data_IF_698317974604
#
_entry.id   IF_698317974604
#
_cell.length_a   1.000
_cell.length_b   1.000
_cell.length_c   1.000
_cell.angle_alpha   90.00
_cell.angle_beta   90.00
_cell.angle_gamma   90.00
#
_symmetry.space_group_name_H-M   'P 1'
#
loop_
_entity.id
_entity.type
_entity.pdbx_description
1 polymer ?
#
# COMPACT_ATOMS: atom_id res chain seq x y z
N UNK A 1 4.90 5.90 -5.74
CA UNK A 1 4.66 4.28 -6.37
C UNK A 1 6.43 4.15 -7.23
N UNK A 2 6.11 3.17 -7.59
CA UNK A 2 6.94 2.61 -9.00
C UNK A 2 6.38 1.60 -9.62
N UNK A 3 7.05 1.64 -11.40
CA UNK A 3 6.46 0.44 -12.08
C UNK A 3 6.29 -0.85 -11.41
N UNK A 4 7.27 -1.52 -10.45
CA UNK A 4 7.20 -2.43 -9.99
C UNK A 4 6.15 -3.06 -9.27
N UNK A 5 5.20 -1.95 -8.91
CA UNK A 5 4.37 -2.10 -7.76
C UNK A 5 2.92 -3.04 -9.00
N UNK A 6 2.64 -2.51 -10.16
CA UNK A 6 1.68 -2.90 -10.94
C UNK A 6 2.43 -3.79 -11.87
N UNK A 7 3.52 -3.78 -12.09
CA UNK A 7 3.86 -5.03 -13.12
C UNK A 7 4.01 -6.28 -12.27
N UNK A 8 4.44 -6.74 -10.81
CA UNK A 8 4.37 -7.95 -10.41
C UNK A 8 2.81 -8.14 -9.92
N UNK A 9 1.36 -7.13 -9.89
CA UNK A 9 0.15 -7.72 -10.15
C UNK A 9 0.07 -8.15 -11.57
N UNK A 10 0.43 -7.73 -12.50
CA UNK A 10 0.45 -7.95 -13.57
C UNK A 10 0.83 -9.32 -14.03
N UNK A 11 2.28 -9.49 -13.50
CA UNK A 11 3.16 -10.88 -13.31
C UNK A 11 2.73 -12.11 -13.04
N UNK A 12 1.28 -11.84 -11.99
CA UNK A 12 0.51 -13.29 -11.62
C UNK A 12 -0.40 -12.90 -12.29
N UNK A 13 -1.26 -12.41 -13.52
CA UNK A 13 -2.08 -12.53 -14.45
C UNK A 13 -3.63 -11.78 -13.69
N UNK A 14 -2.91 -10.81 -12.64
CA UNK A 14 -4.25 -10.06 -11.93
C UNK A 14 -4.11 -8.72 -12.42
N UNK A 15 -5.04 -7.71 -12.21
CA UNK A 15 -5.55 -6.65 -12.77
C UNK A 15 -5.09 -5.91 -12.18
N UNK A 16 -3.93 -4.35 -11.69
CA UNK A 16 -3.96 -3.75 -11.22
C UNK A 16 -5.02 -2.52 -11.30
N UNK A 17 -5.94 -1.70 -10.44
CA UNK A 17 -6.47 -0.64 -10.42
C UNK A 17 -5.71 0.07 -9.39
N UNK A 18 -5.31 1.16 -10.55
CA UNK A 18 -4.81 2.55 -10.01
C UNK A 18 -6.04 3.16 -9.74
N UNK A 19 -5.14 3.65 -8.02
CA UNK A 19 -5.96 4.63 -7.22
C UNK A 19 -5.04 5.92 -6.81
N UNK A 20 -6.19 7.36 -7.06
CA UNK A 20 -5.21 8.45 -6.51
C UNK A 20 -4.69 8.37 -5.40
N UNK A 21 -3.86 9.60 -5.39
CA UNK A 21 -2.55 9.77 -4.05
C UNK A 21 -3.56 10.67 -3.46
N UNK A 22 -3.25 11.23 -1.71
CA UNK A 22 -3.00 12.12 -0.81
C UNK A 22 -2.24 13.10 -1.61
N UNK A 23 -2.81 14.64 -1.93
CA UNK A 23 -1.71 15.64 -2.48
C UNK A 23 -0.78 16.05 -1.53
N UNK A 24 -0.90 15.84 0.00
CA UNK A 24 -0.14 16.25 1.00
C UNK A 24 1.34 15.13 1.59
N UNK A 25 0.79 13.93 1.42
CA UNK A 25 1.33 12.92 1.75
C UNK A 25 2.34 12.04 0.97
N UNK A 26 1.40 12.75 -0.64
CA UNK A 26 1.97 11.75 -1.94
C UNK A 26 1.82 9.74 -1.58
N UNK A 27 1.04 9.46 -0.70
CA UNK A 27 0.81 8.29 -0.31
C UNK A 27 -1.01 8.28 -0.46
N UNK A 28 -1.31 6.75 -0.71
CA UNK A 28 -2.96 6.17 -1.36
C UNK A 28 -4.01 7.17 -0.89
N UNK A 29 -4.65 7.58 -1.43
CA UNK A 29 -5.74 8.53 -0.67
C UNK A 29 -6.67 7.35 0.47
N UNK A 30 -7.01 7.14 1.18
CA UNK A 30 -7.96 6.24 1.97
C UNK A 30 -9.50 6.10 0.80
N UNK A 31 -10.20 7.70 0.66
CA UNK A 31 -11.00 7.49 0.01
C UNK A 31 -11.69 7.70 -1.14
N UNK A 32 -10.11 7.60 -2.10
CA UNK A 32 -9.52 7.57 -3.41
C UNK A 32 -9.99 5.88 -3.49
N UNK A 33 -9.36 5.23 -2.33
CA UNK A 33 -9.12 3.47 -2.66
C UNK A 33 -10.39 2.88 -2.14
N UNK A 34 -11.54 3.44 -1.31
CA UNK A 34 -12.53 3.05 -0.90
C UNK A 34 -13.42 2.85 -2.16
N UNK A 35 -13.44 4.09 -2.79
CA UNK A 35 -14.10 4.51 -3.99
C UNK A 35 -13.89 2.99 -5.44
N UNK A 36 -12.81 2.48 -5.13
CA UNK A 36 -11.91 1.65 -6.32
C UNK A 36 -11.90 0.17 -5.73
N UNK A 37 -12.67 -0.06 -4.89
CA UNK A 37 -13.11 -1.28 -4.31
C UNK A 37 -13.89 -1.87 -4.97
N UNK A 38 -13.70 -3.56 -5.50
CA UNK A 38 -15.11 -3.86 -5.95
C UNK A 38 -15.18 -5.43 -5.70
N UNK A 39 -16.45 -5.80 -5.91
CA UNK A 39 -15.87 -7.82 -5.70
C UNK A 39 -14.88 -8.34 -5.58
N UNK A 40 -14.09 -8.45 -7.07
CA UNK A 40 -13.29 -8.88 -7.36
C UNK A 40 -12.05 -8.33 -6.68
N UNK A 41 -12.03 -7.19 -6.15
CA UNK A 41 -11.28 -6.86 -5.04
C UNK A 41 -10.14 -7.33 -4.13
N UNK A 42 -9.42 -8.34 -4.25
CA UNK A 42 -8.19 -9.41 -3.39
C UNK A 42 -7.19 -8.80 -2.40
N UNK A 43 -6.44 -7.57 -3.21
CA UNK A 43 -5.80 -7.30 -2.13
C UNK A 43 -5.42 -4.93 -2.48
N UNK A 44 -4.76 -4.80 -1.43
CA UNK A 44 -4.29 -2.80 -1.66
C UNK A 44 -2.96 -3.35 -0.87
N UNK A 45 -2.22 -2.96 -2.42
CA UNK A 45 -0.92 -2.67 -1.84
C UNK A 45 -0.78 -0.94 -1.89
N UNK A 46 -0.17 -1.32 -0.92
CA UNK A 46 0.00 0.20 -0.14
C UNK A 46 1.44 0.91 0.44
N UNK A 47 1.69 1.41 -0.61
CA UNK A 47 2.98 2.54 -0.90
C UNK A 47 2.96 3.10 0.37
N UNK A 48 4.19 3.09 0.92
CA UNK A 48 4.72 4.46 1.62
C UNK A 48 6.14 5.09 1.45
N UNK A 49 5.53 6.17 0.38
CA UNK A 49 6.53 6.61 -0.91
C UNK A 49 6.94 7.78 -0.14
N UNK A 50 8.46 8.05 -0.47
CA UNK A 50 9.33 8.84 0.03
C UNK A 50 9.66 9.12 1.49
N UNK A 51 9.85 7.64 2.32
CA UNK A 51 9.79 7.97 3.53
C UNK A 51 8.33 8.01 4.00
N UNK A 52 7.31 8.95 3.56
CA UNK A 52 5.79 9.25 4.22
C UNK A 52 5.32 8.33 4.10
N UNK A 53 4.91 8.09 5.59
CA UNK A 53 3.56 7.02 5.79
C UNK A 53 2.25 6.73 5.50
N UNK A 54 1.99 6.75 4.75
CA UNK A 54 -0.06 6.20 4.30
C UNK A 54 -0.21 5.93 5.61
N UNK A 55 -1.81 6.53 5.64
CA UNK A 55 -2.18 6.26 6.73
C UNK A 55 -3.30 4.93 7.25
N UNK A 56 -2.33 4.23 7.90
CA UNK A 56 -1.99 3.07 8.30
C UNK A 56 -3.52 2.51 8.95
N UNK A 57 -3.94 3.18 9.73
CA UNK A 57 -5.13 3.02 10.86
C UNK A 57 -6.51 3.37 9.83
N UNK A 58 -6.23 4.37 8.86
CA UNK A 58 -7.63 4.32 7.91
C UNK A 58 -7.58 3.02 6.95
N UNK A 59 -6.14 2.31 6.56
CA UNK A 59 -6.17 1.13 5.91
C UNK A 59 -6.63 -0.18 5.97
N UNK A 60 -6.06 -0.17 7.86
CA UNK A 60 -6.53 -1.70 8.28
C UNK A 60 -8.27 -1.09 8.79
N UNK A 61 -8.22 -0.31 8.76
CA UNK A 61 -9.74 -0.34 9.07
C UNK A 61 -10.79 -0.88 7.47
N UNK A 62 -10.08 -0.17 6.67
CA UNK A 62 -10.63 -0.35 5.62
C UNK A 62 -10.55 -2.13 4.66
N UNK A 63 -9.26 -2.33 4.96
CA UNK A 63 -9.22 -4.15 4.75
C UNK A 63 -9.76 -5.05 5.69
N UNK A 64 -10.03 -4.38 6.99
CA UNK A 64 -11.26 -5.48 7.73
C UNK A 64 -12.24 -5.60 7.26
N UNK A 65 -13.31 -3.96 6.99
CA UNK A 65 -14.36 -3.78 6.68
C UNK A 65 -14.64 -4.87 5.87
N UNK A 66 -13.17 -4.36 4.37
CA UNK A 66 -13.89 -5.05 3.37
C UNK A 66 -13.49 -6.64 3.31
N UNK A 67 -13.22 -7.37 3.92
CA UNK A 67 -12.34 -8.77 4.30
C UNK A 67 -11.13 -8.50 3.02
N UNK A 68 -10.13 -7.87 2.87
CA UNK A 68 -9.60 -7.52 1.52
C UNK A 68 -7.96 -7.40 2.37
N UNK A 69 -6.90 -7.99 1.80
CA UNK A 69 -5.61 -8.27 2.52
C UNK A 69 -4.40 -7.10 1.88
N UNK A 70 -4.31 -6.62 3.19
CA UNK A 70 -3.49 -5.32 3.18
C UNK A 70 -1.73 -5.69 2.60
N UNK A 71 -0.74 -5.28 1.43
CA UNK A 71 0.20 -5.78 1.80
C UNK A 71 0.93 -3.99 1.60
N UNK A 72 1.82 -4.00 2.05
CA UNK A 72 2.65 -3.13 2.08
C UNK A 72 4.07 -3.03 1.41
N UNK A 73 4.40 -1.91 0.33
CA UNK A 73 5.10 -1.46 -0.10
C UNK A 73 5.92 -0.87 0.62
N UNK A 74 7.09 -0.92 1.39
CA UNK A 74 8.32 -0.64 2.34
C UNK A 74 9.61 0.04 1.31
N UNK A 75 9.37 -0.35 0.27
CA UNK A 75 11.10 0.07 -0.34
C UNK A 75 11.22 0.94 -0.45
N UNK A 76 10.86 2.07 -0.16
CA UNK A 76 11.46 3.53 0.40
C UNK A 76 11.28 3.62 1.89
N UNK A 77 11.09 2.91 2.60
CA UNK A 77 10.24 3.38 3.97
C UNK A 77 11.37 2.61 5.27
N UNK A 78 12.12 2.36 4.66
CA UNK A 78 12.88 1.50 5.47
C UNK A 78 13.15 2.62 7.06
N UNK A 79 13.22 1.33 8.00
CA UNK A 79 13.43 2.57 9.51
C UNK A 79 11.77 3.20 9.75
N UNK A 80 11.45 3.40 8.90
CA UNK A 80 9.87 4.60 9.53
C UNK A 80 8.98 3.53 10.27
N UNK A 81 7.95 4.04 11.41
CA UNK A 81 7.11 3.87 11.66
C UNK A 81 5.94 4.65 12.02
N UNK A 82 4.66 3.97 12.13
CA UNK A 82 3.51 4.54 12.86
C UNK A 82 3.28 4.15 13.67
N UNK A 83 3.13 5.11 14.70
CA UNK A 83 2.35 5.21 16.37
C UNK A 83 3.50 4.06 16.94
N UNK A 84 5.23 4.20 16.55
CA UNK A 84 6.21 3.23 17.38
C UNK A 84 6.07 1.97 16.96
N UNK A 85 4.97 1.41 16.13
CA UNK A 85 5.36 0.36 15.28
C UNK A 85 6.18 0.75 14.01
N UNK A 86 6.50 -0.12 13.25
CA UNK A 86 7.45 -0.30 11.91
C UNK A 86 6.52 -0.67 11.00
N UNK A 87 6.68 -0.26 10.14
CA UNK A 87 5.99 -0.27 8.67
C UNK A 87 6.57 -1.44 8.38
N UNK A 88 5.76 -2.04 7.29
CA UNK A 88 5.95 -3.45 6.99
C UNK A 88 5.41 -4.59 7.59
N UNK A 89 4.61 -4.36 9.23
CA UNK A 89 4.37 -4.74 9.88
C UNK A 89 3.14 -4.91 10.18
N UNK A 90 2.00 -4.27 9.70
CA UNK A 90 0.65 -3.92 9.81
C UNK A 90 0.06 -4.97 8.69
N UNK A 91 -0.06 -5.20 7.48
CA UNK A 91 -0.56 -5.52 6.59
C UNK A 91 -0.40 -7.08 6.91
N UNK A 92 -0.62 -8.15 6.01
CA UNK A 92 -0.35 -9.40 5.64
C UNK A 92 0.98 -9.92 5.30
N UNK A 93 1.72 -8.75 4.68
CA UNK A 93 3.05 -9.03 4.08
C UNK A 93 3.55 -7.55 3.65
N UNK A 94 4.81 -6.93 4.30
CA UNK A 94 5.51 -5.95 4.16
C UNK A 94 6.97 -6.32 2.91
N UNK A 95 7.05 -5.32 1.99
CA UNK A 95 8.08 -5.82 0.99
C UNK A 95 9.15 -4.61 1.27
N UNK A 96 10.26 -4.63 0.42
CA UNK A 96 11.66 -3.94 1.20
C UNK A 96 12.34 -3.65 -0.16
N UNK A 97 13.29 -2.41 -0.28
CA UNK A 97 13.96 -2.69 -1.18
C UNK A 97 15.18 -2.69 -0.78
N UNK A 98 16.73 -3.77 -1.53
CA UNK A 98 17.90 -3.00 -0.80
C UNK A 98 18.83 -2.42 -2.05
N UNK A 99 18.00 -1.99 -3.11
CA UNK A 99 18.75 -1.39 -4.18
C UNK A 99 19.57 -0.21 -3.68
N UNK A 100 20.43 -0.26 -4.10
CA UNK A 100 21.48 0.65 -3.60
C UNK A 100 21.64 1.25 -5.35
N UNK A 101 22.12 2.62 -5.92
CA UNK A 101 21.99 3.36 -7.20
C UNK A 101 22.19 2.31 -8.26
#
# INVERSE_FOLDING_TARGET
TWVACASSVTAIGAIPILVDIDPETLCMSPESARQAITERTKAIMLVHLYCSVANIDAFISLSRKKNISLIEDCSQAHGASWNGQKVGTFGRIGTFSMQQT
#
